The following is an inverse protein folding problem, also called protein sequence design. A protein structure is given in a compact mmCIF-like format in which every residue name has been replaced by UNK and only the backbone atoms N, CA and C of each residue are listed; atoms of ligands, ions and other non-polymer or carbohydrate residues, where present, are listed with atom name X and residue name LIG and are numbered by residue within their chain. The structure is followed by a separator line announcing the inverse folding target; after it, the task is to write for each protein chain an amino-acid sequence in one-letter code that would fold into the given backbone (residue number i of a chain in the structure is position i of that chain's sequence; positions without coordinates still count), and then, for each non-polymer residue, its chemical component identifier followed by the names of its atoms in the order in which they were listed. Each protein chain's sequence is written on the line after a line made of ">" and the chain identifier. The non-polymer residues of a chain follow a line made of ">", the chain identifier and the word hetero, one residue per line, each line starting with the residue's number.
data_IF_007012355176
#
_entry.id   IF_007012355176
#
_cell.length_a   1.000
_cell.length_b   1.000
_cell.length_c   1.000
_cell.angle_alpha   90.00
_cell.angle_beta   90.00
_cell.angle_gamma   90.00
#
_symmetry.space_group_name_H-M   'P 1'
#
loop_
_entity.id
_entity.type
_entity.pdbx_description
1 polymer ?
#
# COMPACT_ATOMS: atom_id res chain seq x y z
N UNK A 1 -1.30 9.41 -9.47
CA UNK A 1 -0.91 8.46 -9.19
C UNK A 1 -0.50 7.70 -7.71
N UNK A 2 -0.51 6.67 -6.81
CA UNK A 2 -0.04 6.63 -5.85
C UNK A 2 0.90 5.45 -5.68
N UNK A 3 1.82 5.64 -4.92
CA UNK A 3 2.92 4.30 -4.91
C UNK A 3 2.75 3.74 -3.34
N UNK A 4 2.77 2.55 -4.09
CA UNK A 4 1.73 1.49 -2.58
C UNK A 4 3.67 0.55 -2.36
N UNK A 5 4.05 0.49 -1.38
CA UNK A 5 5.18 -0.13 -0.87
C UNK A 5 5.25 -1.41 0.30
N UNK A 6 5.68 -2.69 -0.26
CA UNK A 6 5.49 -3.32 0.49
C UNK A 6 6.68 -3.60 1.03
N UNK A 7 7.45 -3.72 2.47
CA UNK A 7 8.59 -3.87 2.62
C UNK A 7 9.08 -5.27 3.38
N UNK A 8 9.32 -6.46 2.59
CA UNK A 8 9.84 -7.56 3.00
C UNK A 8 8.62 -8.55 3.13
N UNK A 9 7.64 -8.33 2.57
CA UNK A 9 5.84 -9.05 2.42
C UNK A 9 6.23 -10.24 2.67
N UNK A 10 5.38 -11.38 3.73
CA UNK A 10 5.66 -12.27 3.95
C UNK A 10 4.54 -13.38 3.13
N UNK A 11 3.24 -12.50 3.59
CA UNK A 11 2.25 -13.55 3.10
C UNK A 11 1.88 -13.79 1.34
N UNK A 12 1.88 -14.29 0.43
CA UNK A 12 1.84 -14.20 -0.83
C UNK A 12 0.00 -13.86 -1.45
N UNK A 13 -1.02 -14.02 -0.34
CA UNK A 13 -1.86 -13.82 -0.06
C UNK A 13 -2.64 -12.75 -0.36
N UNK A 14 -1.53 -11.69 0.62
CA UNK A 14 -1.71 -10.44 1.04
C UNK A 14 -1.82 -9.29 -0.29
N UNK A 15 -0.43 -10.17 -0.58
CA UNK A 15 0.46 -9.50 -2.08
C UNK A 15 -0.64 -9.35 -2.84
N UNK A 16 -0.92 -10.78 -3.31
CA UNK A 16 -1.98 -11.00 -4.30
C UNK A 16 -3.14 -9.82 -4.22
N UNK A 17 -4.00 -9.80 -3.09
CA UNK A 17 -4.94 -8.86 -2.72
C UNK A 17 -4.28 -7.29 -3.03
N UNK A 18 -3.45 -7.17 -3.06
CA UNK A 18 -2.65 -6.07 -2.83
C UNK A 18 -2.81 -5.08 -4.09
N UNK A 19 -2.14 -5.93 -4.96
CA UNK A 19 -2.26 -6.46 -6.45
C UNK A 19 -3.36 -5.90 -7.13
N UNK A 20 -4.34 -6.42 -6.63
CA UNK A 20 -5.88 -6.25 -7.44
C UNK A 20 -6.24 -4.76 -7.16
N UNK A 21 -5.66 -4.22 -6.11
CA UNK A 21 -6.07 -2.58 -5.34
C UNK A 21 -5.15 -2.27 -5.85
N UNK A 22 -4.24 -2.48 -6.47
CA UNK A 22 -2.99 -1.62 -7.11
C UNK A 22 -3.51 -1.15 -8.54
N UNK A 23 -4.19 -2.71 -9.21
CA UNK A 23 -4.52 -2.32 -10.37
C UNK A 23 -5.78 -1.37 -10.80
N UNK A 24 -6.78 -1.61 -9.84
CA UNK A 24 -7.74 -1.20 -9.91
C UNK A 24 -8.01 0.22 -9.61
N UNK A 25 -6.88 0.68 -9.17
CA UNK A 25 -6.47 1.94 -8.97
C UNK A 25 -5.75 3.00 -9.65
N UNK A 26 -5.00 2.26 -10.29
CA UNK A 26 -3.83 3.00 -11.02
C UNK A 26 -2.56 3.06 -10.33
N UNK A 27 -2.09 2.32 -9.23
CA UNK A 27 -1.27 2.76 -8.44
C UNK A 27 -0.20 1.79 -8.51
N UNK A 28 0.89 1.96 -8.26
CA UNK A 28 2.44 1.35 -8.32
C UNK A 28 2.82 0.64 -7.42
N UNK A 29 2.83 -0.51 -7.54
CA UNK A 29 3.01 -1.44 -6.32
C UNK A 29 4.91 -1.49 -6.17
N UNK A 30 5.50 -1.19 -5.32
CA UNK A 30 7.13 -1.19 -5.37
C UNK A 30 7.21 -2.39 -4.01
N UNK A 31 8.38 -3.57 -4.72
CA UNK A 31 8.18 -4.41 -3.50
C UNK A 31 9.66 -4.59 -3.26
N UNK A 32 9.71 -4.39 -2.18
CA UNK A 32 11.14 -4.66 -1.15
C UNK A 32 11.74 -5.84 -0.70
N UNK A 33 12.76 -6.81 -1.56
CA UNK A 33 13.05 -7.94 -0.94
C UNK A 33 13.52 -7.77 0.45
N UNK A 34 13.92 -8.69 1.01
CA UNK A 34 13.36 -10.46 0.80
C UNK A 34 11.93 -10.96 0.97
N UNK A 35 11.38 -11.51 -0.75
CA UNK A 35 10.03 -11.89 -0.54
C UNK A 35 10.02 -13.48 0.45
N UNK A 36 8.96 -12.98 1.53
CA UNK A 36 8.69 -14.59 2.00
C UNK A 36 7.70 -15.49 0.92
N UNK A 37 8.06 -15.32 -0.14
CA UNK A 37 7.06 -15.98 -1.28
C UNK A 37 7.98 -15.58 -2.42
N UNK A 38 7.72 -17.00 -3.66
CA UNK A 38 8.36 -16.65 -5.02
C UNK A 38 7.01 -16.03 -5.56
N UNK A 39 7.14 -14.93 -6.68
CA UNK A 39 6.13 -14.85 -7.64
C UNK A 39 5.62 -15.49 -8.43
N UNK A 40 5.77 -16.63 -8.31
CA UNK A 40 5.36 -17.79 -9.20
C UNK A 40 4.52 -18.63 -8.07
N UNK A 41 4.43 -18.06 -7.24
CA UNK A 41 3.63 -18.80 -6.10
C UNK A 41 1.86 -19.02 -6.35
N UNK A 42 1.63 -20.30 -6.86
CA UNK A 42 0.11 -20.32 -6.87
C UNK A 42 -0.94 -19.15 -6.07
N UNK A 43 -1.00 -18.82 -4.85
CA UNK A 43 -1.53 -18.48 -3.96
C UNK A 43 -1.61 -17.08 -4.14
N UNK A 44 -0.48 -16.17 -4.72
CA UNK A 44 -0.11 -14.94 -5.30
C UNK A 44 -1.28 -14.70 -6.62
N UNK A 45 -1.29 -15.63 -7.48
CA UNK A 45 -1.53 -15.55 -8.54
C UNK A 45 -3.10 -16.36 -8.61
N UNK A 46 -3.40 -17.30 -7.67
CA UNK A 46 -5.32 -16.38 -7.48
C UNK A 46 -5.54 -15.66 -7.35
N UNK A 47 -5.21 -14.84 -6.69
CA UNK A 47 -5.36 -13.59 -5.76
C UNK A 47 -5.38 -12.40 -6.66
N UNK A 48 -4.51 -12.74 -7.45
CA UNK A 48 -4.20 -11.08 -8.63
C UNK A 48 -3.88 -11.71 -9.92
N UNK A 49 -3.79 -12.77 -10.37
CA UNK A 49 -3.26 -12.75 -11.90
C UNK A 49 -4.04 -11.88 -13.17
N UNK A 50 -4.99 -12.32 -13.18
CA UNK A 50 -6.02 -11.45 -13.27
C UNK A 50 -5.57 -10.06 -14.05
N UNK A 51 -5.17 -9.48 -12.99
CA UNK A 51 -4.66 -7.63 -12.90
C UNK A 51 -3.39 -8.00 -13.09
N UNK A 52 -2.41 -8.56 -13.28
CA UNK A 52 -0.96 -8.27 -13.37
C UNK A 52 -0.55 -7.67 -14.28
N UNK A 53 -1.63 -7.99 -15.76
CA UNK A 53 -1.18 -7.23 -16.95
C UNK A 53 -1.29 -6.16 -16.92
N UNK A 54 -2.27 -5.05 -15.96
CA UNK A 54 -2.76 -4.13 -15.80
C UNK A 54 -1.93 -3.45 -14.47
N UNK A 55 -1.01 -4.24 -13.99
CA UNK A 55 0.27 -3.51 -12.74
C UNK A 55 1.35 -3.10 -12.70
N UNK A 56 1.75 -1.93 -12.66
CA UNK A 56 3.09 -1.48 -13.00
C UNK A 56 3.91 -1.94 -11.17
N UNK A 57 4.45 -3.13 -11.27
CA UNK A 57 5.18 -3.52 -9.97
C UNK A 57 6.69 -3.59 -10.12
N UNK A 58 7.41 -3.08 -9.40
CA UNK A 58 8.83 -2.52 -9.09
C UNK A 58 9.54 -3.13 -8.23
N UNK A 59 10.80 -3.63 -8.09
CA UNK A 59 11.27 -4.39 -7.30
C UNK A 59 12.65 -3.56 -6.71
N UNK A 60 12.97 -4.13 -5.52
CA UNK A 60 14.36 -3.47 -4.74
C UNK A 60 15.11 -3.90 -4.16
N UNK A 61 15.80 -4.13 -4.25
CA UNK A 61 16.88 -4.91 -3.29
C UNK A 61 16.90 -4.44 -1.52
N UNK A 62 16.71 -3.31 -1.06
CA UNK A 62 16.37 -2.92 -0.16
C UNK A 62 15.36 -1.70 -0.30
N UNK A 63 15.12 -0.93 1.31
CA UNK A 63 14.27 0.07 1.06
C UNK A 63 15.13 1.62 0.74
N UNK A 64 16.06 1.30 0.92
CA UNK A 64 16.98 2.45 0.87
C UNK A 64 17.20 2.80 -0.44
N UNK A 65 17.27 1.79 -1.57
CA UNK A 65 17.57 1.83 -2.95
C UNK A 65 16.39 2.79 -3.28
N UNK A 66 15.32 2.48 -2.84
CA UNK A 66 13.96 2.99 -3.66
C UNK A 66 13.78 4.61 -2.92
N UNK A 67 14.05 4.71 -1.36
CA UNK A 67 13.81 5.95 -1.03
C UNK A 67 15.03 7.09 -1.52
N UNK A 68 16.18 6.73 -1.96
CA UNK A 68 17.36 7.40 -1.90
C UNK A 68 16.76 7.87 -3.73
N UNK A 69 15.99 6.80 -4.42
CA UNK A 69 15.29 7.57 -5.78
C UNK A 69 14.45 8.61 -5.50
N UNK A 70 13.67 8.52 -4.54
CA UNK A 70 12.32 9.52 -4.91
C UNK A 70 12.25 10.51 -3.77
N UNK A 71 13.16 10.37 -2.69
CA UNK A 71 12.79 11.83 -1.59
C UNK A 71 13.11 12.70 -1.76
N UNK A 72 13.50 13.26 -2.85
CA UNK A 72 13.44 14.70 -3.36
C UNK A 72 11.87 15.08 -4.26
N UNK A 73 11.17 13.88 -4.22
CA UNK A 73 10.58 14.48 -5.44
C UNK A 73 9.34 13.77 -4.85
N UNK A 74 9.05 13.48 -3.23
CA UNK A 74 7.60 12.68 -3.16
C UNK A 74 7.94 12.46 -1.55
N UNK A 75 6.60 12.54 -1.08
CA UNK A 75 6.37 12.48 -0.21
C UNK A 75 6.35 10.60 0.31
N UNK A 76 7.11 10.81 1.64
CA UNK A 76 6.57 8.83 2.03
C UNK A 76 6.16 8.90 3.23
N UNK A 77 5.35 8.06 3.52
CA UNK A 77 4.36 7.92 5.05
C UNK A 77 4.67 6.66 5.32
N UNK A 78 4.62 6.50 6.48
CA UNK A 78 4.90 5.18 7.22
C UNK A 78 3.91 4.14 7.75
N UNK A 79 3.03 3.57 7.58
CA UNK A 79 1.93 2.84 8.06
C UNK A 79 2.28 2.02 9.13
N UNK A 80 1.95 2.08 10.65
CA UNK A 80 2.49 1.51 11.52
C UNK A 80 1.60 1.48 13.06
N UNK A 81 1.44 -0.02 13.52
CA UNK A 81 0.68 1.09 14.89
C UNK A 81 1.05 1.51 15.79
N UNK A 82 2.69 1.66 15.62
CA UNK A 82 3.29 2.82 16.35
C UNK A 82 3.25 4.11 15.63
N UNK A 83 2.44 4.68 14.60
CA UNK A 83 1.99 5.76 14.26
C UNK A 83 2.20 6.91 14.98
N UNK A 84 2.88 7.93 14.64
CA UNK A 84 2.56 9.06 15.34
C UNK A 84 1.17 10.27 15.73
N UNK A 85 0.67 9.72 14.11
CA UNK A 85 -0.91 11.04 14.16
C UNK A 85 -1.48 9.70 13.45
N UNK A 86 -2.77 10.28 13.29
CA UNK A 86 -3.72 9.28 12.48
C UNK A 86 -3.59 9.37 10.96
N UNK A 87 -3.74 8.20 10.22
CA UNK A 87 -3.32 8.30 9.00
C UNK A 87 -4.69 9.46 8.10
N UNK A 88 -5.72 9.46 8.30
CA UNK A 88 -6.44 10.61 8.12
C UNK A 88 -6.11 11.92 8.32
N UNK A 89 -5.45 12.18 9.00
CA UNK A 89 -4.85 13.57 9.51
C UNK A 89 -3.74 14.29 8.95
N UNK A 90 -2.97 13.62 7.55
CA UNK A 90 -2.23 14.39 6.37
C UNK A 90 -2.64 14.10 5.20
N UNK A 91 -1.99 15.58 4.43
CA UNK A 91 -2.94 15.64 3.23
C UNK A 91 -1.51 14.72 2.39
N UNK A 92 -2.64 13.81 2.15
CA UNK A 92 -2.12 12.94 0.53
C UNK A 92 -2.26 13.67 -0.51
N UNK A 93 -0.72 13.70 -1.30
CA UNK A 93 -0.68 14.50 -2.61
C UNK A 93 -0.78 12.98 -3.74
N UNK A 94 -0.87 13.78 -5.35
CA UNK A 94 -0.74 12.72 -5.75
C UNK A 94 0.89 12.60 -6.24
N UNK A 95 1.59 10.90 -5.87
CA UNK A 95 3.10 10.76 -6.13
C UNK A 95 3.54 10.10 -5.00
N UNK A 96 2.30 10.81 -4.00
CA UNK A 96 3.26 10.20 -2.63
C UNK A 96 3.35 8.42 -2.62
N UNK A 97 3.66 8.35 -1.45
CA UNK A 97 4.50 6.86 -1.61
C UNK A 97 3.47 6.29 0.10
N UNK A 98 3.02 5.47 0.09
CA UNK A 98 2.92 4.51 1.65
C UNK A 98 3.25 3.74 1.75
N UNK A 99 3.97 3.31 2.80
CA UNK A 99 5.04 2.14 3.25
C UNK A 99 3.83 1.63 3.94
N UNK A 100 4.27 -0.18 4.03
CA UNK A 100 3.43 -0.79 4.56
C UNK A 100 5.14 -2.05 4.95
N UNK A 101 4.94 -1.93 6.33
CA UNK A 101 5.90 -3.54 6.34
C UNK A 101 4.94 -4.60 6.65
N UNK A 102 5.98 -6.12 6.96
CA UNK A 102 5.80 -7.35 6.95
C UNK A 102 4.76 -7.86 8.16
N UNK A 103 3.78 -8.78 7.84
CA UNK A 103 2.72 -9.02 8.18
C UNK A 103 2.94 -9.54 10.08
N UNK A 104 4.16 -9.59 10.36
CA UNK A 104 4.80 -10.39 11.79
C UNK A 104 4.92 -9.02 12.50
N UNK A 105 5.58 -8.19 11.53
CA UNK A 105 6.79 -7.46 12.90
C UNK A 105 6.13 -6.01 12.36
N UNK A 106 5.64 -5.75 10.74
CA UNK A 106 5.37 -4.47 10.66
C UNK A 106 7.17 -3.68 10.24
N UNK A 107 7.38 -2.44 10.11
CA UNK A 107 8.42 -1.70 9.73
C UNK A 107 9.35 -1.71 10.59
N UNK A 108 10.40 -2.03 10.96
CA UNK A 108 11.66 -1.81 11.95
C UNK A 108 11.62 -0.22 12.74
N UNK A 109 11.26 -0.32 13.63
CA UNK A 109 11.77 0.82 14.81
C UNK A 109 12.68 1.93 14.02
N UNK A 110 13.95 1.60 14.04
CA UNK A 110 15.13 2.46 13.47
C UNK A 110 14.51 3.11 11.92
N UNK A 111 13.84 2.38 11.28
CA UNK A 111 13.07 3.07 10.71
C UNK A 111 12.03 4.34 10.44
N UNK A 112 10.98 3.56 11.00
CA UNK A 112 10.27 4.61 12.03
C UNK A 112 10.74 5.92 13.03
N UNK A 113 11.35 5.69 13.82
CA UNK A 113 12.02 6.29 14.43
C UNK A 113 12.76 7.78 13.88
N UNK A 114 13.52 7.16 12.22
CA UNK A 114 13.94 8.64 11.24
C UNK A 114 12.94 9.05 10.37
N UNK A 115 11.56 8.24 10.75
CA UNK A 115 10.82 9.13 10.03
C UNK A 115 9.32 9.40 10.88
N UNK A 116 9.45 9.64 12.13
CA UNK A 116 8.63 9.40 13.02
C UNK A 116 7.24 10.46 12.74
N UNK A 117 7.81 11.92 12.41
CA UNK A 117 6.40 12.69 11.51
C UNK A 117 5.51 12.29 11.10
N UNK A 118 6.08 11.43 9.70
CA UNK A 118 5.68 10.89 8.79
C UNK A 118 5.09 9.10 8.82
N UNK A 119 4.91 9.02 10.00
CA UNK A 119 4.68 7.97 10.23
C UNK A 119 2.86 7.75 10.90
N UNK A 120 2.51 7.20 10.60
CA UNK A 120 0.65 6.94 10.72
C UNK A 120 0.02 5.48 10.91
N UNK A 121 -1.05 5.87 11.79
CA UNK A 121 -1.52 5.05 12.70
C UNK A 121 -3.20 4.32 11.51
N UNK A 122 -3.72 3.45 11.54
CA UNK A 122 -5.04 3.27 11.18
C UNK A 122 -5.55 3.19 12.67
N UNK A 123 -6.70 3.79 13.64
CA UNK A 123 -7.46 3.79 14.57
C UNK A 123 -8.26 2.76 14.72
N UNK A 124 -7.15 1.97 15.78
CA UNK A 124 -8.17 0.59 16.43
C UNK A 124 -8.54 0.57 17.75
N UNK A 125 -9.43 -0.51 17.90
CA UNK A 125 -9.61 -0.33 19.53
C UNK A 125 -8.60 -0.97 20.50
N UNK A 126 -7.88 -0.30 21.32
CA UNK A 126 -6.42 -0.68 21.82
C UNK A 126 -6.20 -2.42 22.29
N UNK A 127 -7.18 -3.06 22.56
CA UNK A 127 -7.28 -4.00 22.91
C UNK A 127 -6.46 -5.03 21.45
N UNK A 128 -6.40 -4.34 20.28
CA UNK A 128 -6.63 -5.67 19.27
C UNK A 128 -4.99 -4.98 18.46
N UNK A 129 -4.11 -5.86 17.93
CA UNK A 129 -2.69 -6.03 17.46
C UNK A 129 -2.22 -5.31 16.61
N UNK A 130 -3.17 -5.56 15.54
CA UNK A 130 -3.03 -5.36 13.96
C UNK A 130 -4.19 -5.15 13.38
N UNK A 131 -4.69 -4.80 11.76
CA UNK A 131 -5.20 -5.12 10.81
C UNK A 131 -4.59 -5.90 9.85
N UNK A 132 -4.99 -6.81 8.92
CA UNK A 132 -4.85 -7.51 8.11
C UNK A 132 -4.38 -6.60 7.26
N UNK A 133 -2.95 -6.88 6.51
CA UNK A 133 -2.39 -6.00 5.85
C UNK A 133 -3.27 -5.56 4.80
N UNK A 134 -3.43 -6.28 3.74
CA UNK A 134 -4.05 -5.85 2.57
C UNK A 134 -5.40 -5.07 2.72
N UNK A 135 -6.15 -5.25 4.20
CA UNK A 135 -7.01 -4.02 4.07
C UNK A 135 -6.16 -2.77 4.77
N UNK A 136 -5.73 -2.75 5.67
CA UNK A 136 -4.30 -1.42 5.80
C UNK A 136 -4.36 -0.34 4.36
N UNK A 137 -3.78 -1.74 3.94
CA UNK A 137 -3.19 -0.72 2.10
C UNK A 137 -4.94 -0.73 1.42
N UNK A 138 -5.30 -1.13 1.64
CA UNK A 138 -6.89 -0.85 1.09
C UNK A 138 -7.47 0.83 1.49
N UNK A 139 -7.27 0.47 2.74
CA UNK A 139 -8.23 1.66 3.72
C UNK A 139 -7.09 3.02 3.33
N UNK A 140 -5.84 2.64 3.78
CA UNK A 140 -4.81 4.08 3.31
C UNK A 140 -4.92 4.68 1.82
N UNK A 141 -5.05 3.53 0.97
CA UNK A 141 -4.91 4.06 -0.64
C UNK A 141 -6.42 4.84 -0.67
N UNK A 142 -7.49 3.92 0.00
CA UNK A 142 -8.39 4.74 -1.01
C UNK A 142 -8.55 6.11 0.18
N UNK A 143 -8.32 6.62 1.22
CA UNK A 143 -8.04 7.48 1.82
C UNK A 143 -7.49 8.81 1.16
N UNK A 144 -5.90 8.11 0.73
CA UNK A 144 -5.65 9.35 -0.12
C UNK A 144 -6.54 9.41 -1.78
N UNK A 145 -7.11 8.45 -2.03
CA UNK A 145 -7.95 8.91 -3.21
C UNK A 145 -8.73 9.43 -3.11
N UNK A 146 -9.64 9.48 -1.64
CA UNK A 146 -10.80 10.31 -1.56
C UNK A 146 -10.08 11.87 -1.58
N UNK A 147 -9.40 12.25 -0.71
CA UNK A 147 -8.63 13.62 -0.39
C UNK A 147 -8.35 14.14 -1.96
N UNK A 148 -7.84 13.27 -2.86
CA UNK A 148 -7.65 13.55 -4.07
C UNK A 148 -8.74 13.73 -5.15
N UNK A 149 -9.65 13.19 -4.95
CA UNK A 149 -11.50 13.33 -5.27
C UNK A 149 -11.56 12.17 -6.86
N UNK A 150 -10.73 10.87 -6.41
CA UNK A 150 -10.45 9.65 -7.32
C UNK A 150 -10.43 10.07 -8.59
N UNK A 151 -9.14 10.60 -8.74
CA UNK A 151 -8.50 11.25 -10.11
C UNK A 151 -8.67 10.07 -11.06
N UNK A 152 -8.80 10.27 -12.24
CA UNK A 152 -8.66 9.52 -13.12
C UNK A 152 -9.50 7.88 -12.71
N UNK A 153 -10.20 8.01 -11.66
CA UNK A 153 -11.19 6.32 -11.68
C UNK A 153 -12.77 6.65 -11.98
N UNK A 154 -13.57 5.58 -12.26
CA UNK A 154 -15.06 6.10 -12.51
C UNK A 154 -16.12 5.52 -11.24
N UNK A 155 -16.36 6.58 -10.54
CA UNK A 155 -17.54 7.00 -9.41
C UNK A 155 -18.45 6.61 -9.44
N UNK A 156 -18.70 5.83 -10.76
CA UNK A 156 -20.31 5.53 -10.83
C UNK A 156 -20.64 3.92 -11.49
N UNK A 157 -21.27 3.08 -11.18
CA UNK A 157 -21.52 1.87 -12.16
C UNK A 157 -23.09 1.97 -12.39
N UNK A 158 -23.25 0.86 -13.23
CA UNK A 158 -24.60 0.68 -13.68
C UNK A 158 -25.39 -0.51 -13.15
N UNK A 159 -26.83 -0.19 -13.43
CA UNK A 159 -27.46 -1.80 -13.11
C UNK A 159 -27.54 -2.22 -14.60
N UNK A 160 -27.53 -3.49 -14.60
CA UNK A 160 -27.25 -4.62 -15.63
C UNK A 160 -28.84 -4.10 -16.91
N UNK A 161 -29.85 -4.50 -15.91
CA UNK A 161 -30.90 -4.25 -16.48
C UNK A 161 -31.49 -2.92 -16.95
N UNK A 162 -31.01 -1.79 -16.86
CA UNK A 162 -31.40 -0.80 -16.31
C UNK A 162 -30.99 0.60 -17.05
N UNK A 163 -32.12 1.05 -18.39
CA UNK A 163 -31.81 1.63 -19.42
C UNK A 163 -31.93 2.98 -18.49
N UNK A 164 -30.68 4.14 -18.83
CA UNK A 164 -30.59 5.37 -18.51
C UNK A 164 -31.67 6.13 -19.47
#
# INVERSE_FOLDING_TARGET
>A
MFNVVLVEPEIPQNTGNISRTCAATHSVLHLIRPLGFEISDRTLKRAGLDYWQYLDVRYYDSFDELYEKYKDVANFYFLSTKGAKRYSDVNFKDGDFLVFGKETHGLPEPLLEKHYENTLRIPMWENLRSLNLSNSVALTLYEALRQNDFAGLNPKGHLTGRKD
#
